data_IF_147387093977
#
_entry.id   IF_147387093977
#
_cell.length_a   1.000
_cell.length_b   1.000
_cell.length_c   1.000
_cell.angle_alpha   90.00
_cell.angle_beta   90.00
_cell.angle_gamma   90.00
#
_symmetry.space_group_name_H-M   'P 1'
#
loop_
_entity.id
_entity.type
_entity.pdbx_description
1 polymer ?
#
# COMPACT_ATOMS: atom_id res chain seq x y z
N UNK A 1 23.75 0.26 15.27
CA UNK A 1 22.61 -0.88 15.41
C UNK A 1 22.62 -1.30 14.12
N UNK A 2 21.91 -1.95 13.30
CA UNK A 2 22.15 -2.76 11.84
C UNK A 2 20.81 -1.87 11.55
N UNK A 3 20.82 -1.40 10.45
CA UNK A 3 20.17 -0.42 9.72
C UNK A 3 18.77 -1.25 9.33
N UNK A 4 17.74 -1.24 9.75
CA UNK A 4 16.15 -2.19 9.29
C UNK A 4 15.47 -1.41 8.28
N UNK A 5 15.28 -2.51 7.25
CA UNK A 5 14.63 -1.92 5.90
C UNK A 5 13.15 -2.79 6.63
N UNK A 6 12.19 -2.01 5.75
CA UNK A 6 11.15 -2.67 5.75
C UNK A 6 10.83 -3.12 4.56
N UNK A 7 9.73 -4.05 4.51
CA UNK A 7 8.72 -4.09 3.25
C UNK A 7 7.42 -3.34 3.31
N UNK A 8 6.69 -2.91 2.59
CA UNK A 8 4.98 -2.00 2.57
C UNK A 8 4.78 -2.20 1.26
N UNK A 9 3.36 -3.22 1.44
CA UNK A 9 2.15 -2.99 0.77
C UNK A 9 1.82 -1.76 1.15
N UNK A 10 1.55 -1.12 0.06
CA UNK A 10 0.49 0.47 0.18
C UNK A 10 -0.80 0.13 -1.03
N UNK A 11 -1.59 -0.48 -0.60
CA UNK A 11 -2.76 -0.93 -0.63
C UNK A 11 -3.73 0.40 -1.04
N UNK A 12 -4.63 0.00 -2.00
CA UNK A 12 -5.59 1.09 -2.35
C UNK A 12 -6.61 1.16 -1.25
N UNK A 13 -7.47 0.17 -0.61
CA UNK A 13 -7.95 -0.25 0.60
C UNK A 13 -7.18 -0.70 1.50
N UNK A 14 -6.35 -1.15 1.95
CA UNK A 14 -5.63 -1.80 3.14
C UNK A 14 -4.19 -1.76 2.84
N UNK A 15 -3.27 -1.48 3.37
CA UNK A 15 -1.91 -1.18 3.86
C UNK A 15 -1.15 -2.37 5.11
N UNK A 16 0.22 -2.78 4.95
CA UNK A 16 0.58 -3.77 5.61
C UNK A 16 2.07 -3.44 5.10
N UNK A 17 2.96 -3.77 6.47
CA UNK A 17 4.24 -4.28 5.96
C UNK A 17 5.08 -4.83 6.94
N UNK A 18 5.91 -5.42 6.25
CA UNK A 18 6.85 -6.76 7.04
C UNK A 18 8.34 -6.18 6.96
N UNK A 19 8.62 -7.50 8.08
CA UNK A 19 10.27 -7.19 8.24
C UNK A 19 11.27 -8.70 8.03
N UNK A 20 12.18 -9.01 8.10
CA UNK A 20 12.93 -9.91 8.44
C UNK A 20 12.92 -10.32 9.70
N UNK A 21 12.66 -10.89 10.17
CA UNK A 21 13.23 -11.25 11.90
C UNK A 21 13.26 -12.84 11.96
N UNK A 22 14.49 -13.52 12.50
CA UNK A 22 15.17 -14.59 12.57
C UNK A 22 15.39 -15.16 11.10
N UNK A 23 15.70 -14.56 10.10
CA UNK A 23 15.70 -14.82 8.90
C UNK A 23 14.34 -15.02 7.98
N UNK A 24 13.06 -15.07 8.69
CA UNK A 24 11.97 -14.84 8.38
C UNK A 24 10.84 -13.47 8.41
N UNK A 25 10.22 -13.65 6.81
CA UNK A 25 9.27 -12.78 6.59
C UNK A 25 8.31 -12.74 8.15
N UNK A 26 8.39 -11.15 8.67
CA UNK A 26 6.92 -11.46 9.70
C UNK A 26 6.22 -10.16 9.52
N UNK A 27 5.19 -10.43 9.76
CA UNK A 27 4.33 -9.40 9.17
C UNK A 27 4.11 -8.26 10.36
N UNK A 28 4.49 -7.06 9.82
CA UNK A 28 4.25 -5.96 11.56
C UNK A 28 2.37 -5.88 11.35
N UNK A 29 2.21 -6.16 13.15
CA UNK A 29 1.04 -5.90 13.57
C UNK A 29 0.70 -4.14 13.46
N UNK A 30 -0.87 -4.19 13.03
CA UNK A 30 -1.19 -2.56 13.10
C UNK A 30 -0.69 -2.47 14.85
N UNK A 31 -1.35 -1.27 15.64
CA UNK A 31 -1.08 -0.75 16.44
C UNK A 31 -2.49 -0.43 16.79
N UNK A 32 -3.12 -0.87 15.96
CA UNK A 32 -4.57 -0.97 16.42
C UNK A 32 -5.51 -2.33 16.61
N UNK A 33 -4.14 -3.15 16.64
CA UNK A 33 -4.68 -4.62 16.47
C UNK A 33 -4.56 -5.34 15.49
N UNK A 34 -5.83 -6.48 15.57
CA UNK A 34 -6.27 -6.96 14.09
C UNK A 34 -7.70 -6.87 13.53
N UNK A 35 -7.69 -6.23 12.37
CA UNK A 35 -8.65 -5.91 11.50
C UNK A 35 -9.19 -6.82 11.18
N UNK A 36 -10.39 -6.85 10.32
CA UNK A 36 -11.18 -7.58 9.35
C UNK A 36 -10.38 -8.41 8.67
N UNK A 37 -9.10 -7.57 7.69
CA UNK A 37 -8.62 -8.11 7.16
C UNK A 37 -6.55 -8.33 7.70
N UNK A 38 -7.12 -8.97 9.41
CA UNK A 38 -5.60 -9.80 9.77
C UNK A 38 -4.70 -8.13 10.24
N UNK A 39 -3.43 -8.50 10.28
CA UNK A 39 -2.55 -7.68 10.46
C UNK A 39 -2.30 -6.35 9.45
N UNK A 40 -3.21 -6.12 7.81
CA UNK A 40 -3.21 -4.62 7.50
C UNK A 40 -4.34 -4.01 8.38
N UNK A 41 -4.11 -2.66 7.95
CA UNK A 41 -4.82 -1.79 8.17
C UNK A 41 -5.63 -1.16 6.84
N UNK A 42 -6.70 -0.36 7.52
CA UNK A 42 -7.56 -0.08 6.33
C UNK A 42 -6.54 1.57 5.89
N UNK A 43 -6.54 1.88 4.00
CA UNK A 43 -5.57 2.69 3.62
C UNK A 43 -6.71 4.43 3.46
N UNK A 44 -7.18 4.35 4.71
CA UNK A 44 -8.06 5.79 4.59
C UNK A 44 -7.18 6.91 6.04
N UNK A 45 -7.41 7.66 5.76
CA UNK A 45 -7.04 9.29 6.19
C UNK A 45 -8.10 10.23 6.25
N UNK A 46 -8.15 10.76 7.93
CA UNK A 46 -9.36 11.76 8.22
C UNK A 46 -8.57 12.71 8.91
N UNK A 47 -9.40 13.64 8.89
CA UNK A 47 -8.90 14.98 9.92
C UNK A 47 -10.49 15.28 11.39
N UNK A 48 -9.93 14.85 12.26
CA UNK A 48 -11.67 15.08 12.69
C UNK A 48 -12.01 16.53 12.80
N UNK A 49 -13.19 16.67 13.14
CA UNK A 49 -13.70 18.24 12.97
C UNK A 49 -13.31 18.95 14.58
N UNK A 50 -12.58 18.59 15.13
CA UNK A 50 -11.49 19.75 16.34
C UNK A 50 -10.79 20.04 15.72
N UNK A 51 -10.05 19.18 14.65
CA UNK A 51 -8.91 19.63 13.59
C UNK A 51 -7.53 19.18 14.99
N UNK A 52 -7.72 18.18 15.56
CA UNK A 52 -6.72 17.35 16.19
C UNK A 52 -5.74 17.22 15.56
N UNK A 53 -5.36 15.58 15.67
CA UNK A 53 -4.29 15.13 14.75
C UNK A 53 -5.19 13.88 13.67
N UNK A 54 -4.39 14.34 12.90
CA UNK A 54 -4.78 13.52 11.38
C UNK A 54 -4.94 11.94 11.95
N UNK A 55 -5.94 11.25 11.35
CA UNK A 55 -6.49 9.77 11.99
C UNK A 55 -6.16 9.03 10.84
N UNK A 56 -5.67 7.71 10.57
CA UNK A 56 -5.24 6.72 9.75
C UNK A 56 -5.24 5.25 10.13
N UNK A 57 -6.13 4.68 9.29
CA UNK A 57 -6.61 3.29 9.53
C UNK A 57 -8.05 3.21 9.99
N UNK A 58 -8.33 2.08 10.97
CA UNK A 58 -9.76 2.10 11.30
C UNK A 58 -10.29 3.12 12.25
N UNK A 59 -9.57 3.68 12.55
CA UNK A 59 -10.41 4.85 13.42
C UNK A 59 -10.26 6.42 12.57
N UNK A 60 -9.82 6.42 11.17
CA UNK A 60 -10.78 7.15 10.33
C UNK A 60 -11.51 6.95 9.55
N UNK A 61 -11.32 5.53 9.25
CA UNK A 61 -13.08 4.65 8.68
C UNK A 61 -14.26 4.81 9.86
N UNK A 62 -14.05 4.66 11.10
CA UNK A 62 -14.90 4.80 12.37
C UNK A 62 -15.74 6.65 11.81
N UNK A 63 -15.11 7.73 11.86
CA UNK A 63 -15.82 8.51 11.10
C UNK A 63 -16.17 9.00 9.80
N UNK A 64 -15.67 8.29 9.02
CA UNK A 64 -16.48 8.39 7.64
C UNK A 64 -17.20 8.48 7.36
N UNK A 65 -18.33 8.16 7.68
CA UNK A 65 -19.83 8.74 7.62
C UNK A 65 -20.22 9.42 8.31
N UNK A 66 -19.76 9.90 9.12
CA UNK A 66 -20.10 11.40 10.30
C UNK A 66 -18.96 12.25 9.45
N UNK A 67 -17.96 12.55 9.35
CA UNK A 67 -17.31 13.25 8.40
C UNK A 67 -16.64 13.11 6.89
N UNK A 68 -17.73 12.96 6.33
CA UNK A 68 -17.39 12.72 5.09
C UNK A 68 -16.19 13.44 4.27
N UNK A 69 -16.68 14.63 4.39
CA UNK A 69 -15.77 15.84 3.90
C UNK A 69 -14.41 15.48 3.95
N UNK A 70 -13.82 15.51 5.32
CA UNK A 70 -12.80 15.22 6.01
C UNK A 70 -12.13 14.21 6.03
N UNK A 71 -12.23 12.83 5.26
CA UNK A 71 -11.98 11.67 5.40
C UNK A 71 -11.44 11.35 4.20
N UNK A 72 -10.48 10.93 3.63
CA UNK A 72 -9.86 10.46 2.24
C UNK A 72 -10.13 9.25 1.89
N UNK A 73 -10.03 8.73 1.37
CA UNK A 73 -9.99 6.97 1.06
C UNK A 73 -9.62 7.15 -0.54
N UNK A 74 -9.30 6.14 -1.26
CA UNK A 74 -8.54 5.66 -2.57
C UNK A 74 -7.84 6.49 -2.98
N UNK A 75 -6.89 7.16 -1.79
CA UNK A 75 -5.70 8.09 -2.51
C UNK A 75 -4.66 7.50 -3.56
N UNK A 76 -4.68 5.75 -3.64
CA UNK A 76 -3.09 5.36 -4.39
C UNK A 76 -3.98 5.40 -6.01
N UNK A 77 -5.39 5.62 -6.31
CA UNK A 77 -5.89 5.89 -7.49
C UNK A 77 -5.82 7.43 -7.86
N UNK A 78 -5.38 8.27 -7.23
CA UNK A 78 -4.80 9.26 -7.53
C UNK A 78 -3.47 9.77 -7.60
N UNK A 79 -2.50 8.91 -7.36
CA UNK A 79 -1.23 9.01 -7.27
C UNK A 79 -0.30 9.93 -8.88
N UNK A 80 0.33 10.40 -8.52
CA UNK A 80 0.89 10.78 -9.67
C UNK A 80 0.02 11.84 -10.71
N UNK A 81 -1.14 12.21 -10.30
CA UNK A 81 -2.04 13.08 -10.82
C UNK A 81 -1.87 14.74 -10.27
N UNK A 82 -2.62 15.74 -10.52
CA UNK A 82 -2.19 17.07 -10.41
C UNK A 82 -4.06 16.95 -9.44
N UNK A 83 -4.24 16.12 -8.65
CA UNK A 83 -5.63 15.83 -7.89
C UNK A 83 -5.12 16.59 -6.66
N UNK A 84 -5.95 17.79 -6.16
CA UNK A 84 -6.07 17.95 -4.99
C UNK A 84 -7.31 18.03 -3.92
N UNK A 85 -6.80 17.23 -2.73
CA UNK A 85 -7.96 16.89 -1.90
C UNK A 85 -8.00 18.47 -0.58
N UNK A 86 -9.24 18.39 -0.31
CA UNK A 86 -9.43 20.16 0.64
C UNK A 86 -9.78 19.27 2.10
N UNK A 87 -9.07 19.40 2.92
CA UNK A 87 -9.43 18.87 4.34
C UNK A 87 -9.68 20.03 5.14
N UNK A 88 -10.66 20.55 6.01
CA UNK A 88 -10.56 22.03 6.71
C UNK A 88 -9.79 23.11 6.08
N UNK A 89 -9.92 23.53 4.56
CA UNK A 89 -9.23 24.45 4.16
C UNK A 89 -7.67 24.12 3.75
N UNK A 90 -7.05 22.87 4.48
CA UNK A 90 -6.10 22.75 3.53
C UNK A 90 -5.92 21.90 2.31
N UNK A 91 -4.91 22.27 1.53
CA UNK A 91 -5.21 21.37 0.11
C UNK A 91 -3.76 20.92 0.86
N UNK A 92 -4.02 19.48 -0.26
CA UNK A 92 -3.21 17.61 0.33
C UNK A 92 -3.05 16.97 -1.23
N UNK A 93 -1.67 17.15 -1.71
CA UNK A 93 -1.73 16.46 -2.82
C UNK A 93 -1.62 14.47 -2.59
N UNK A 94 -2.01 13.40 -3.68
CA UNK A 94 -2.33 12.76 -3.37
C UNK A 94 -1.01 11.88 -2.34
N UNK A 95 0.28 11.96 -2.70
CA UNK A 95 1.61 11.81 -1.85
C UNK A 95 1.52 12.24 -0.77
N UNK A 96 1.21 13.64 -0.81
CA UNK A 96 0.87 14.01 1.16
C UNK A 96 0.20 13.34 1.94
N UNK A 97 -0.97 12.24 0.94
CA UNK A 97 -2.55 11.84 1.82
C UNK A 97 -2.03 10.49 2.16
N UNK A 98 -0.93 9.66 0.80
CA UNK A 98 -0.51 8.58 1.03
C UNK A 98 1.07 8.68 2.36
N UNK A 99 1.16 9.63 2.57
CA UNK A 99 2.47 9.70 3.19
C UNK A 99 2.27 9.72 5.11
N UNK A 100 0.58 9.97 5.13
CA UNK A 100 0.07 9.85 6.73
C UNK A 100 -0.20 8.46 6.93
N UNK A 101 -0.37 7.28 5.34
CA UNK A 101 -0.36 5.80 5.60
C UNK A 101 0.93 5.39 6.27
N UNK A 102 2.04 6.09 5.19
CA UNK A 102 3.37 5.58 5.30
C UNK A 102 4.07 5.56 7.00
N UNK A 103 3.54 7.30 7.74
CA UNK A 103 3.98 7.39 8.60
C UNK A 103 3.33 6.80 9.99
N UNK A 104 2.00 6.39 9.60
CA UNK A 104 1.74 5.18 10.31
C UNK A 104 2.55 3.76 10.49
N UNK A 105 2.84 3.50 9.30
CA UNK A 105 3.26 2.05 9.59
C UNK A 105 4.64 1.99 10.19
N UNK A 106 5.84 3.20 9.75
CA UNK A 106 7.04 3.40 10.47
C UNK A 106 6.45 3.57 12.11
N UNK A 107 5.55 3.95 12.29
CA UNK A 107 5.13 4.32 13.96
C UNK A 107 4.94 3.26 14.51
N UNK A 108 4.68 2.12 13.67
CA UNK A 108 4.14 1.11 14.18
C UNK A 108 5.16 0.11 14.19
N UNK A 109 6.09 -0.16 13.14
CA UNK A 109 7.08 -0.88 12.97
C UNK A 109 8.35 -0.59 13.89
N UNK A 110 8.29 0.84 14.12
CA UNK A 110 9.30 1.06 15.30
C UNK A 110 8.58 0.43 16.71
N UNK A 111 7.54 1.29 16.96
CA UNK A 111 6.70 -0.15 18.49
C UNK A 111 6.92 -1.48 18.04
N UNK A 112 6.85 -2.06 16.80
CA UNK A 112 6.96 -3.57 17.00
C UNK A 112 8.40 -4.15 17.10
N UNK A 113 9.36 -3.24 16.37
CA UNK A 113 11.06 -3.75 16.89
C UNK A 113 11.79 -3.58 17.51
N UNK A 114 10.93 -2.26 18.31
CA UNK A 114 12.42 -1.53 19.12
C UNK A 114 12.80 -0.39 18.49
N UNK A 115 13.43 -0.43 17.48
CA UNK A 115 14.29 -0.34 16.56
C UNK A 115 13.96 1.20 15.85
N UNK A 116 14.61 2.35 15.41
CA UNK A 116 14.19 3.31 14.38
C UNK A 116 13.99 2.60 13.04
N UNK A 117 13.56 3.06 12.46
CA UNK A 117 13.24 2.74 10.84
C UNK A 117 13.10 3.85 10.04
N UNK A 118 14.48 3.86 9.38
CA UNK A 118 14.85 4.52 8.50
C UNK A 118 14.18 3.90 6.82
N UNK A 119 14.73 3.43 6.20
CA UNK A 119 14.36 2.95 5.03
C UNK A 119 13.34 1.60 5.09
N UNK A 120 12.38 1.86 3.58
CA UNK A 120 11.89 0.80 2.88
C UNK A 120 12.04 0.27 1.71
N UNK A 121 11.29 -0.69 1.29
CA UNK A 121 10.90 -0.69 0.22
C UNK A 121 9.33 -1.05 -0.37
N UNK A 122 9.01 -0.06 -1.43
CA UNK A 122 7.33 -0.19 -1.59
C UNK A 122 7.20 -0.87 -2.24
N UNK A 123 5.99 -1.31 -3.15
CA UNK A 123 5.12 -2.41 -3.36
C UNK A 123 4.41 -0.80 -4.66
N UNK A 124 4.39 -1.25 -6.11
CA UNK A 124 3.27 -0.49 -6.63
C UNK A 124 2.65 -1.17 -7.69
N UNK A 125 1.39 -1.31 -8.51
CA UNK A 125 1.13 -2.11 -9.43
C UNK A 125 2.16 -2.12 -10.31
N UNK A 126 1.91 -3.11 -11.50
CA UNK A 126 2.72 -3.49 -12.06
C UNK A 126 2.84 -2.48 -13.53
N UNK A 127 1.68 -1.78 -13.53
CA UNK A 127 1.15 -1.28 -14.41
C UNK A 127 1.09 0.73 -14.30
N UNK A 128 1.51 1.45 -12.64
CA UNK A 128 1.90 2.11 -12.61
C UNK A 128 3.05 2.72 -13.73
N UNK A 129 3.00 4.23 -14.21
CA UNK A 129 3.61 4.73 -14.70
C UNK A 129 4.74 5.77 -14.07
N UNK A 130 5.61 6.33 -14.43
CA UNK A 130 6.78 6.65 -14.12
C UNK A 130 6.41 8.08 -12.67
N UNK A 131 5.12 8.44 -13.39
CA UNK A 131 4.73 9.66 -12.46
C UNK A 131 3.99 9.26 -11.12
N UNK A 132 3.48 8.07 -11.48
CA UNK A 132 2.81 7.50 -10.41
C UNK A 132 3.69 6.90 -9.27
N UNK A 133 4.78 6.28 -9.64
CA UNK A 133 6.21 5.30 -8.92
C UNK A 133 6.65 6.18 -8.16
N UNK A 134 7.04 7.64 -9.07
CA UNK A 134 7.60 8.84 -8.47
C UNK A 134 7.21 9.48 -7.11
N UNK A 135 5.79 9.70 -7.30
CA UNK A 135 4.54 10.63 -6.40
C UNK A 135 4.72 9.32 -5.05
N UNK A 136 4.82 7.84 -4.97
CA UNK A 136 5.00 6.97 -4.18
C UNK A 136 5.92 6.63 -3.35
N UNK A 137 7.59 7.37 -4.03
CA UNK A 137 8.64 7.67 -3.62
C UNK A 137 8.22 8.70 -2.97
N UNK A 138 7.88 10.29 -3.41
CA UNK A 138 7.79 10.72 -2.92
C UNK A 138 7.30 10.84 -1.00
N UNK A 139 6.09 10.18 -1.11
CA UNK A 139 5.54 9.70 -0.34
C UNK A 139 6.41 9.24 0.73
N UNK A 140 6.98 8.09 0.68
CA UNK A 140 7.94 7.81 1.44
C UNK A 140 9.21 8.66 1.69
N UNK A 141 9.69 10.06 1.25
CA UNK A 141 10.22 10.55 1.60
C UNK A 141 9.38 11.95 2.63
N UNK A 142 8.37 12.01 2.09
CA UNK A 142 7.40 13.08 3.24
C UNK A 142 7.16 12.51 4.24
N UNK A 143 7.15 10.76 4.71
CA UNK A 143 7.50 9.85 5.81
C UNK A 143 8.22 10.12 6.52
N UNK A 144 9.48 10.60 5.96
CA UNK A 144 10.95 10.15 6.48
C UNK A 144 11.47 9.00 6.76
N UNK A 145 11.11 8.39 5.81
CA UNK A 145 11.63 6.81 4.95
C UNK A 145 12.29 7.55 3.44
N UNK A 146 13.93 6.82 3.45
CA UNK A 146 14.44 6.31 2.74
C UNK A 146 13.85 4.94 1.80
N UNK A 147 13.48 5.44 0.79
CA UNK A 147 12.78 4.52 -0.32
C UNK A 147 13.56 3.63 -1.37
N UNK A 148 14.49 2.96 -0.85
CA UNK A 148 15.12 1.88 -1.58
C UNK A 148 15.07 1.32 -2.34
N UNK A 149 13.74 1.02 -2.85
CA UNK A 149 13.82 0.64 -4.21
C UNK A 149 12.03 0.38 -3.80
N UNK A 150 11.60 0.88 -5.37
CA UNK A 150 10.11 0.26 -5.73
C UNK A 150 9.89 -0.68 -6.06
N UNK A 151 9.60 -1.91 -6.26
CA UNK A 151 9.00 -3.41 -6.52
C UNK A 151 7.52 -2.94 -7.16
N UNK A 152 7.45 -3.74 -8.45
CA UNK A 152 5.92 -4.35 -8.81
C UNK A 152 5.31 -5.65 -7.94
N UNK A 153 3.84 -5.21 -7.28
CA UNK A 153 3.15 -6.22 -6.52
C UNK A 153 2.97 -7.26 -7.07
N UNK A 154 3.12 -7.56 -8.11
CA UNK A 154 3.06 -9.33 -9.02
C UNK A 154 4.65 -9.71 -8.68
N UNK A 155 5.68 -8.92 -8.85
CA UNK A 155 6.76 -9.38 -8.59
C UNK A 155 6.84 -9.72 -7.12
N UNK A 156 6.54 -8.96 -6.20
CA UNK A 156 6.44 -9.32 -4.52
C UNK A 156 6.13 -10.20 -4.18
N UNK A 157 4.72 -10.65 -5.09
CA UNK A 157 4.04 -11.75 -4.81
C UNK A 157 4.68 -13.08 -5.13
N UNK A 158 5.26 -12.59 -6.17
CA UNK A 158 6.57 -14.39 -7.14
C UNK A 158 7.27 -14.77 -6.28
N UNK A 159 7.65 -13.58 -5.93
CA UNK A 159 9.16 -13.65 -4.88
C UNK A 159 8.65 -14.78 -3.41
N UNK A 160 7.31 -13.63 -3.06
CA UNK A 160 7.08 -14.65 -1.37
C UNK A 160 6.77 -16.36 -2.11
N UNK A 161 6.08 -16.42 -2.98
CA UNK A 161 5.20 -17.63 -3.28
C UNK A 161 6.76 -18.48 -3.84
N UNK A 162 7.46 -17.98 -4.12
CA UNK A 162 8.97 -19.11 -4.87
C UNK A 162 9.89 -18.97 -3.83
N UNK A 163 9.80 -18.25 -2.46
CA UNK A 163 11.13 -18.03 -1.91
C UNK A 163 11.99 -19.80 -0.81
N UNK A 164 10.68 -20.66 -1.11
CA UNK A 164 10.86 -22.29 -1.07
C UNK A 164 10.32 -22.93 -2.40
N UNK A 165 10.63 -22.34 -3.38
CA UNK A 165 10.78 -23.00 -4.77
C UNK A 165 12.01 -22.50 -5.91
N UNK A 166 12.68 -21.70 -5.25
CA UNK A 166 13.97 -21.55 -6.38
C UNK A 166 14.80 -22.68 -7.24
N UNK A 167 14.45 -23.62 -7.06
CA UNK A 167 15.29 -25.13 -7.77
C UNK A 167 14.51 -25.23 -8.83
N UNK A 168 12.56 -24.68 -8.56
CA UNK A 168 11.87 -25.02 -9.74
C UNK A 168 11.42 -24.57 -11.14
N UNK A 169 11.75 -24.77 -12.48
CA UNK A 169 11.67 -24.08 -13.55
C UNK A 169 10.03 -24.12 -14.17
N UNK A 170 9.80 -22.78 -13.62
CA UNK A 170 8.47 -23.03 -13.90
C UNK A 170 7.83 -21.56 -14.59
N UNK A 171 6.58 -21.26 -15.15
CA UNK A 171 5.32 -20.07 -15.52
C UNK A 171 4.54 -19.82 -14.43
N UNK A 172 4.45 -18.44 -13.83
CA UNK A 172 3.70 -18.20 -13.07
C UNK A 172 2.60 -17.12 -13.41
N UNK A 173 1.35 -17.49 -13.21
CA UNK A 173 0.40 -16.34 -13.74
C UNK A 173 -0.23 -15.62 -12.37
N UNK A 174 0.42 -14.24 -12.00
CA UNK A 174 -0.28 -13.58 -10.88
C UNK A 174 -1.41 -12.55 -11.24
N UNK A 175 -2.48 -13.40 -11.21
CA UNK A 175 -3.59 -12.17 -10.87
C UNK A 175 -4.01 -11.70 -9.56
N UNK A 176 -3.72 -9.85 -9.58
CA UNK A 176 -3.66 -9.29 -8.64
C UNK A 176 -5.11 -8.54 -9.06
N UNK A 177 -6.19 -8.94 -8.22
CA UNK A 177 -7.69 -8.05 -7.96
C UNK A 177 -7.66 -7.04 -6.86
N UNK A 178 -7.17 -6.28 -6.69
CA UNK A 178 -7.37 -5.71 -5.52
C UNK A 178 -8.90 -4.70 -5.52
N UNK A 179 -9.08 -3.81 -4.44
CA UNK A 179 -9.92 -2.95 -4.44
C UNK A 179 -9.79 -1.87 -5.11
N UNK A 180 -8.83 -1.11 -5.66
CA UNK A 180 -8.72 -0.07 -6.90
C UNK A 180 -8.33 -0.55 -7.96
N UNK A 181 -7.30 -1.54 -8.23
CA UNK A 181 -6.32 -2.03 -9.39
C UNK A 181 -6.60 -3.38 -9.83
N UNK A 182 -6.34 -3.57 -11.00
CA UNK A 182 -6.54 -4.82 -11.47
C UNK A 182 -5.11 -5.06 -12.17
N UNK A 183 -3.95 -5.96 -11.81
CA UNK A 183 -2.70 -6.72 -12.45
C UNK A 183 -3.12 -8.13 -12.87
N UNK A 184 -2.53 -8.52 -14.25
CA UNK A 184 -2.23 -9.17 -14.50
C UNK A 184 -1.45 -9.59 -14.96
N UNK A 185 -0.02 -10.20 -14.28
CA UNK A 185 1.27 -10.74 -14.73
C UNK A 185 1.73 -12.47 -15.57
N UNK A 186 2.03 -12.47 -16.29
CA UNK A 186 2.78 -13.81 -16.65
C UNK A 186 4.54 -13.77 -16.38
N UNK A 187 4.88 -14.62 -15.22
CA UNK A 187 6.38 -14.21 -14.92
C UNK A 187 6.77 -15.78 -15.35
N UNK A 188 8.18 -16.28 -15.57
CA UNK A 188 9.12 -17.10 -15.60
C UNK A 188 9.95 -16.88 -14.31
N UNK A 189 9.80 -18.33 -13.50
CA UNK A 189 11.05 -18.75 -12.52
C UNK A 189 11.77 -19.90 -13.34
N UNK A 190 13.30 -19.34 -13.07
CA UNK A 190 14.26 -20.60 -13.34
C UNK A 190 15.52 -20.01 -13.03
N UNK A 191 16.20 -20.99 -12.26
CA UNK A 191 17.39 -20.81 -11.59
C UNK A 191 17.41 -19.19 -10.63
N UNK A 192 16.55 -19.77 -9.69
CA UNK A 192 16.08 -18.69 -9.10
C UNK A 192 16.18 -17.44 -9.48
N UNK A 193 15.91 -16.76 -10.69
CA UNK A 193 15.59 -15.76 -11.54
C UNK A 193 14.57 -15.89 -11.98
N UNK A 194 13.34 -14.57 -11.98
CA UNK A 194 11.94 -14.26 -11.59
C UNK A 194 12.23 -13.37 -13.04
N UNK A 195 11.59 -13.57 -13.91
CA UNK A 195 11.42 -12.90 -15.48
C UNK A 195 9.94 -12.41 -15.75
N UNK A 196 9.53 -11.16 -16.39
CA UNK A 196 8.63 -10.44 -16.26
C UNK A 196 8.06 -10.97 -17.79
N UNK A 197 7.38 -11.68 -18.12
CA UNK A 197 6.90 -12.42 -19.36
C UNK A 197 6.08 -11.02 -20.38
N UNK A 198 5.08 -11.13 -19.24
CA UNK A 198 4.14 -10.13 -20.05
C UNK A 198 3.51 -9.25 -18.76
N UNK A 199 2.54 -7.99 -18.77
CA UNK A 199 1.70 -7.68 -17.88
C UNK A 199 0.51 -6.85 -18.50
N UNK A 200 -0.41 -7.19 -18.14
CA UNK A 200 -1.44 -6.06 -18.47
C UNK A 200 -2.37 -5.94 -17.30
N UNK A 201 -3.32 -5.16 -17.53
CA UNK A 201 -4.30 -4.57 -15.82
C UNK A 201 -4.75 -3.73 -16.44
N UNK A 202 -5.78 -2.85 -15.14
CA UNK A 202 -6.20 -1.22 -15.48
C UNK A 202 -6.16 -0.74 -13.87
N UNK A 203 -5.63 0.16 -13.70
CA UNK A 203 -4.90 1.23 -12.32
C UNK A 203 -6.66 1.46 -11.93
N UNK A 204 -8.11 1.35 -12.40
CA UNK A 204 -9.15 1.94 -11.91
C UNK A 204 -10.23 1.19 -12.20
N UNK A 205 -9.62 -0.05 -12.63
CA UNK A 205 -10.58 -1.32 -11.74
C UNK A 205 -10.50 -1.96 -11.02
N UNK A 206 -11.25 -2.03 -9.80
CA UNK A 206 -11.30 -2.84 -8.55
C UNK A 206 -12.62 -3.08 -7.91
N UNK A 207 -12.22 -3.71 -6.33
CA UNK A 207 -13.69 -4.44 -6.26
C UNK A 207 -14.68 -3.13 -5.69
N UNK A 208 -14.00 -2.28 -5.69
CA UNK A 208 -14.63 -0.76 -5.47
C UNK A 208 -15.62 -0.88 -6.42
N UNK A 209 -15.21 -0.96 -7.44
CA UNK A 209 -16.03 -0.64 -8.79
C UNK A 209 -17.38 -1.78 -9.09
N UNK A 210 -17.17 -2.32 -8.54
CA UNK A 210 -18.36 -3.59 -8.36
C UNK A 210 -19.17 -3.28 -7.45
N UNK A 211 -18.75 -2.61 -6.19
CA UNK A 211 -19.72 -2.13 -5.14
C UNK A 211 -20.23 -1.50 -5.89
N UNK A 212 -19.30 0.17 -6.43
CA UNK A 212 -20.34 1.01 -7.10
C UNK A 212 -21.69 0.22 -8.16
N UNK A 213 -21.38 -0.64 -8.70
CA UNK A 213 -22.44 -1.09 -9.93
C UNK A 213 -23.67 -1.61 -9.14
N UNK A 214 -23.12 -2.38 -7.79
CA UNK A 214 -24.58 -2.42 -6.68
C UNK A 214 -25.34 -1.43 -6.11
N UNK A 215 -24.41 -0.56 -5.90
CA UNK A 215 -25.13 0.31 -5.17
C UNK A 215 -26.26 1.51 -6.39
N UNK A 216 -25.56 1.39 -7.17
CA UNK A 216 -26.43 1.93 -8.62
C UNK A 216 -27.84 1.45 -8.94
N UNK A 217 -27.58 -0.22 -8.65
CA UNK A 217 -28.29 -1.27 -8.77
C UNK A 217 -30.02 -1.00 -7.86
N UNK A 218 -28.89 -0.93 -6.77
CA UNK A 218 -30.28 -0.92 -5.87
C UNK A 218 -30.82 0.66 -5.57
N UNK A 219 -30.43 1.66 -5.86
CA UNK A 219 -30.84 3.58 -6.13
C UNK A 219 -32.33 3.48 -6.87
#
# INVERSE_FOLDING_TARGET
MAERIIGIDLGTSNSAAAIIQGGKPTIIPSAEGQTAHGKAFPSVVALPKDGSTMLVGTPAVNQAVTNPENTITKAKRKMGTNHVYKIQGKEYKPQQISAFILQKIKKDSEAFTGDKITKAVITVPAYFNNEQRQATKDAGTIAGLEVARIINEPTAASLAFGLDKATLDMKILVFDFGGGTLDVTLMEMGGGVFEVMSTSGDTQLGGMDMDIVIMDYVK
#
